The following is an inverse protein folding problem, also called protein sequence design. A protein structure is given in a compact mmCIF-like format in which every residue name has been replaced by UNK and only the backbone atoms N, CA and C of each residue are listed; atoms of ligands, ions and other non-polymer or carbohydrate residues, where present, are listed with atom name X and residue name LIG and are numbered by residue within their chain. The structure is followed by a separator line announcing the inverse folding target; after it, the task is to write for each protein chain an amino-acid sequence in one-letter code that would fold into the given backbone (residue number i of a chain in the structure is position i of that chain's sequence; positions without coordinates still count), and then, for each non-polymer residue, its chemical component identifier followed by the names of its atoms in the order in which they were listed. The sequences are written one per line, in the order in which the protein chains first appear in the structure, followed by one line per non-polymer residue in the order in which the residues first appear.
data_IF_355463218240
#
_entry.id   IF_355463218240
#
_cell.length_a   1.000
_cell.length_b   1.000
_cell.length_c   1.000
_cell.angle_alpha   90.00
_cell.angle_beta   90.00
_cell.angle_gamma   90.00
#
_symmetry.space_group_name_H-M   'P 1'
#
loop_
_entity.id
_entity.type
_entity.pdbx_description
1 polymer ?
#
# COMPACT_ATOMS: atom_id res chain seq x y z
N UNK A 1 -5.26 21.91 2.85
CA UNK A 1 -5.00 21.66 1.52
C UNK A 1 -4.23 20.16 1.16
N UNK A 2 -4.96 18.64 1.54
CA UNK A 2 -4.28 17.80 2.02
C UNK A 2 -2.78 17.67 0.66
N UNK A 3 -1.80 17.25 2.03
CA UNK A 3 -1.05 16.44 1.21
C UNK A 3 -1.15 15.51 0.31
N UNK A 4 -0.61 15.63 -0.90
CA UNK A 4 -0.53 14.98 -1.87
C UNK A 4 0.56 13.43 -0.98
N UNK A 5 -0.16 11.70 -1.30
CA UNK A 5 0.57 10.89 -0.54
C UNK A 5 1.55 11.17 -1.70
N UNK A 6 2.76 10.79 -1.14
CA UNK A 6 4.04 10.58 -2.00
C UNK A 6 4.35 9.06 -2.51
N UNK A 7 3.13 7.83 -2.76
CA UNK A 7 3.01 6.97 -2.82
C UNK A 7 2.95 7.30 -4.82
N UNK A 8 3.91 6.76 -5.04
CA UNK A 8 4.47 6.48 -6.21
C UNK A 8 4.04 4.77 -7.01
N UNK A 9 3.35 4.70 -8.25
CA UNK A 9 3.46 3.98 -8.64
C UNK A 9 3.78 3.71 -9.70
N UNK A 10 4.20 2.68 -10.33
CA UNK A 10 5.55 2.30 -11.69
C UNK A 10 3.86 2.39 -13.04
N UNK A 11 4.53 2.96 -13.95
CA UNK A 11 3.09 2.94 -15.02
C UNK A 11 3.01 1.89 -14.95
N UNK A 12 3.42 0.76 -15.82
CA UNK A 12 3.24 -0.87 -16.04
C UNK A 12 2.15 -1.44 -15.06
N UNK A 13 2.88 -0.75 -13.71
CA UNK A 13 2.35 -1.40 -12.38
C UNK A 13 0.33 -0.54 -12.38
N UNK A 14 0.47 0.45 -12.82
CA UNK A 14 -1.00 1.38 -13.02
C UNK A 14 -1.62 0.85 -13.43
N UNK A 15 -0.76 0.30 -14.58
CA UNK A 15 -2.26 -0.30 -15.90
C UNK A 15 -2.60 -1.32 -15.63
N UNK A 16 -1.81 -2.63 -14.94
CA UNK A 16 -2.40 -3.41 -14.33
C UNK A 16 -3.61 -3.42 -13.26
N UNK A 17 -3.34 -2.12 -12.08
CA UNK A 17 -4.22 -1.96 -11.24
C UNK A 17 -5.73 -1.53 -11.54
N UNK A 18 -5.70 -0.31 -12.93
CA UNK A 18 -6.51 0.07 -14.02
C UNK A 18 -7.11 -1.42 -14.13
N UNK A 19 -6.42 -2.47 -15.02
CA UNK A 19 -7.22 -3.43 -15.34
C UNK A 19 -7.89 -4.59 -13.91
N UNK A 20 -7.58 -4.66 -12.79
CA UNK A 20 -8.42 -5.11 -12.11
C UNK A 20 -8.83 -4.24 -11.14
N UNK A 21 -9.19 -2.88 -11.23
CA UNK A 21 -10.41 -2.18 -11.39
C UNK A 21 -11.89 -2.41 -11.85
N UNK A 22 -11.27 -2.41 -13.43
CA UNK A 22 -11.94 -2.86 -14.16
C UNK A 22 -12.71 -4.30 -14.41
N UNK A 23 -12.07 -5.54 -13.97
CA UNK A 23 -12.44 -6.68 -14.25
C UNK A 23 -13.16 -6.90 -12.80
N UNK A 24 -12.90 -5.67 -11.16
CA UNK A 24 -13.77 -6.23 -10.33
C UNK A 24 -14.96 -5.40 -11.04
N UNK A 25 -15.64 -4.48 -11.31
CA UNK A 25 -16.55 -3.80 -11.55
C UNK A 25 -17.56 -4.84 -12.37
N UNK A 26 -16.77 -5.29 -13.69
CA UNK A 26 -17.43 -5.51 -14.46
C UNK A 26 -18.00 -7.31 -13.73
N UNK A 27 -17.31 -7.56 -12.81
CA UNK A 27 -17.89 -9.54 -12.36
C UNK A 27 -18.80 -9.25 -10.91
N UNK A 28 -18.37 -8.13 -10.32
CA UNK A 28 -19.18 -7.91 -9.19
C UNK A 28 -20.50 -6.94 -9.41
N UNK A 29 -20.17 -6.38 -10.16
CA UNK A 29 -21.37 -5.04 -10.82
C UNK A 29 -21.67 -5.06 -12.08
N UNK A 30 -21.75 -6.16 -13.03
CA UNK A 30 -21.89 -6.38 -14.71
C UNK A 30 -21.59 -4.77 -15.35
N UNK A 31 -20.82 -4.14 -14.92
CA UNK A 31 -20.28 -2.40 -15.06
C UNK A 31 -18.95 -2.30 -15.55
N UNK A 32 -19.12 -2.36 -17.23
CA UNK A 32 -17.80 -2.54 -18.13
C UNK A 32 -17.42 -0.44 -18.04
N UNK A 33 -16.32 -0.09 -17.15
CA UNK A 33 -15.72 0.95 -17.01
C UNK A 33 -14.80 0.84 -18.00
N UNK A 34 -14.15 2.04 -18.65
CA UNK A 34 -13.50 2.16 -19.12
C UNK A 34 -11.92 3.10 -18.39
N UNK A 35 -11.00 3.12 -19.48
CA UNK A 35 -9.80 3.24 -18.65
C UNK A 35 -9.57 4.91 -18.04
N UNK A 36 -10.32 5.83 -18.13
CA UNK A 36 -10.27 6.89 -17.58
C UNK A 36 -11.48 7.13 -16.59
N UNK A 37 -12.32 6.06 -15.82
CA UNK A 37 -13.28 6.29 -14.86
C UNK A 37 -12.52 5.18 -13.76
N UNK A 38 -12.05 4.24 -14.26
CA UNK A 38 -10.85 3.26 -13.76
C UNK A 38 -10.05 3.94 -13.50
N UNK A 39 -8.75 5.12 -13.99
CA UNK A 39 -7.99 5.54 -13.28
C UNK A 39 -8.43 6.38 -12.58
N UNK A 40 -9.35 7.16 -12.79
CA UNK A 40 -9.97 8.44 -11.59
C UNK A 40 -10.78 7.45 -10.34
N UNK A 41 -11.01 6.07 -9.78
CA UNK A 41 -10.87 5.64 -8.81
C UNK A 41 -9.82 4.89 -8.45
N UNK A 42 -8.73 4.70 -9.12
CA UNK A 42 -7.42 4.32 -8.75
C UNK A 42 -7.02 5.45 -7.84
N UNK A 43 -6.75 6.74 -8.58
CA UNK A 43 -6.22 8.16 -7.93
C UNK A 43 -6.65 8.08 -6.88
N UNK A 44 -8.18 8.69 -6.63
CA UNK A 44 -9.01 8.41 -5.25
C UNK A 44 -8.27 7.41 -4.80
N UNK A 45 -8.00 6.05 -5.01
CA UNK A 45 -7.33 5.20 -3.82
C UNK A 45 -6.16 5.45 -3.14
N UNK A 46 -5.24 5.97 -4.12
CA UNK A 46 -3.93 6.15 -3.97
C UNK A 46 -3.79 7.65 -2.80
N UNK A 47 -5.00 8.32 -3.34
CA UNK A 47 -4.68 9.86 -2.60
C UNK A 47 -4.95 9.52 -1.65
N UNK A 48 -6.81 8.89 -1.31
CA UNK A 48 -7.28 8.71 0.09
C UNK A 48 -6.97 7.91 1.18
N UNK A 49 -7.16 6.83 0.49
CA UNK A 49 -6.98 5.41 1.13
C UNK A 49 -5.22 4.51 1.53
N UNK A 50 -4.69 5.06 -0.04
CA UNK A 50 -3.67 3.90 0.48
C UNK A 50 -2.59 4.38 1.55
N UNK A 51 -2.27 6.17 2.24
CA UNK A 51 -1.18 6.33 3.24
C UNK A 51 -1.45 5.52 4.20
N UNK A 52 -2.63 5.17 4.66
CA UNK A 52 -3.41 4.25 6.28
C UNK A 52 -2.92 3.33 5.60
N UNK A 53 -2.74 2.45 4.80
CA UNK A 53 -2.26 0.70 4.50
C UNK A 53 -1.07 1.44 4.43
N UNK A 54 -0.30 2.03 3.75
CA UNK A 54 1.12 2.03 3.95
C UNK A 54 1.97 2.38 4.98
N UNK A 55 1.35 3.35 5.92
CA UNK A 55 1.74 3.78 7.64
C UNK A 55 1.10 2.19 8.10
N UNK A 56 0.57 1.87 7.92
CA UNK A 56 0.60 0.36 9.03
C UNK A 56 1.36 -0.43 8.51
N UNK A 57 2.13 -0.44 7.08
CA UNK A 57 3.12 -1.18 6.91
C UNK A 57 4.13 -1.00 7.35
N UNK A 58 4.20 0.32 7.68
CA UNK A 58 5.60 0.79 8.18
C UNK A 58 5.98 0.86 9.73
N UNK A 59 4.47 0.85 10.00
CA UNK A 59 4.23 0.51 12.01
C UNK A 59 4.43 -1.10 11.81
N UNK A 60 4.07 -1.77 11.03
CA UNK A 60 4.13 -3.34 11.56
C UNK A 60 5.29 -3.82 11.03
N UNK A 61 6.09 -3.28 10.10
CA UNK A 61 7.60 -3.49 10.04
C UNK A 61 8.63 -3.11 10.72
N UNK A 62 8.30 -1.75 11.41
CA UNK A 62 9.06 -1.46 12.84
C UNK A 62 8.95 -2.63 13.70
N UNK A 63 7.73 -2.80 14.24
CA UNK A 63 7.53 -3.83 15.27
C UNK A 63 8.26 -4.91 14.85
N UNK A 64 8.35 -5.68 14.09
CA UNK A 64 8.91 -6.56 13.50
C UNK A 64 10.23 -6.55 13.71
N UNK A 65 11.43 -5.51 13.58
CA UNK A 65 12.63 -5.37 13.27
C UNK A 65 12.46 -5.02 15.03
N UNK A 66 12.12 -4.06 15.39
CA UNK A 66 12.72 -4.45 17.53
C UNK A 66 12.63 -5.61 18.06
N UNK A 67 11.36 -6.41 17.78
CA UNK A 67 11.79 -7.96 18.24
C UNK A 67 12.77 -8.50 17.66
N UNK A 68 13.33 -8.43 16.74
CA UNK A 68 14.62 -9.13 16.14
C UNK A 68 16.16 -7.75 16.87
N UNK A 69 15.82 -7.12 16.89
CA UNK A 69 16.49 -6.20 17.59
C UNK A 69 16.77 -6.57 19.34
N UNK A 70 15.61 -6.93 19.81
CA UNK A 70 15.40 -7.59 21.31
C UNK A 70 16.08 -8.94 21.94
N UNK A 71 15.66 -9.67 20.51
CA UNK A 71 16.83 -11.11 20.17
C UNK A 71 17.77 -11.06 20.21
N UNK A 72 18.04 -9.54 19.30
CA UNK A 72 19.90 -9.76 19.00
C UNK A 72 20.68 -8.66 20.58
N UNK A 73 19.94 -8.15 21.37
CA UNK A 73 20.47 -7.69 22.61
C UNK A 73 20.69 -8.66 23.55
N UNK A 74 19.96 -9.81 23.11
CA UNK A 74 19.61 -11.09 24.21
C UNK A 74 21.25 -11.62 24.32
N UNK A 75 22.00 -11.82 23.57
CA UNK A 75 22.99 -12.37 23.22
C UNK A 75 24.77 -11.55 24.01
N UNK A 76 24.04 -10.02 24.87
CA UNK A 76 24.89 -9.49 25.01
C UNK A 76 25.67 -10.28 26.02
N UNK A 77 26.86 -10.59 26.42
CA UNK A 77 27.53 -10.90 27.73
C UNK A 77 28.11 -9.67 28.08
N UNK A 78 27.71 -9.74 29.96
CA UNK A 78 28.42 -8.75 30.67
C UNK A 78 29.58 -9.55 31.69
N UNK A 79 30.81 -9.07 31.37
CA UNK A 79 31.86 -9.44 32.13
C UNK A 79 31.51 -8.86 33.95
N UNK A 80 31.72 -9.89 34.35
CA UNK A 80 31.64 -9.52 35.88
C UNK A 80 32.72 -9.12 36.28
#
# INVERSE_FOLDING_TARGET
MSKKSGIKIEKGKREDMIHSIKGFFLDERDEDLGDLASSLILDFIIDELAPEFYNQGVEDSYKYMNDKLEDLLGIKKYRK
#
